data_IF_380225270389
#
_entry.id   IF_380225270389
#
_cell.length_a   1.000
_cell.length_b   1.000
_cell.length_c   1.000
_cell.angle_alpha   90.00
_cell.angle_beta   90.00
_cell.angle_gamma   90.00
#
_symmetry.space_group_name_H-M   'P 1'
#
loop_
_entity.id
_entity.type
_entity.pdbx_description
1 polymer ?
#
# COMPACT_ATOMS: atom_id res chain seq x y z
N UNK A 1 10.95 2.59 -8.62
CA UNK A 1 11.76 2.97 -8.03
C UNK A 1 12.17 1.90 -6.67
N UNK A 2 13.58 1.69 -6.98
CA UNK A 2 13.68 0.77 -6.11
C UNK A 2 13.63 0.17 -4.77
N UNK A 3 13.87 -0.61 -4.27
CA UNK A 3 13.98 -1.55 -3.08
C UNK A 3 15.71 -1.04 -2.65
N UNK A 4 16.16 -0.66 -1.81
CA UNK A 4 17.64 -0.36 -1.78
C UNK A 4 17.92 -1.76 -0.26
N UNK A 5 18.95 -2.18 -0.32
CA UNK A 5 19.39 -3.13 0.14
C UNK A 5 20.49 -2.40 1.61
N UNK A 6 20.97 -1.85 2.46
CA UNK A 6 21.66 -1.19 3.16
C UNK A 6 23.02 -1.68 3.48
N UNK A 7 24.02 -1.11 2.71
CA UNK A 7 25.36 -1.96 3.01
C UNK A 7 25.92 -1.68 4.49
N UNK A 8 25.86 -0.17 4.82
CA UNK A 8 26.52 0.19 5.77
C UNK A 8 25.46 1.02 6.70
N UNK A 9 25.91 1.50 7.68
CA UNK A 9 24.90 2.50 8.54
C UNK A 9 25.06 4.33 8.43
N UNK A 10 26.14 4.47 6.83
CA UNK A 10 26.33 5.79 6.49
C UNK A 10 25.26 5.79 5.36
N UNK A 11 25.08 4.74 4.40
CA UNK A 11 23.90 4.73 3.55
C UNK A 11 22.82 5.14 4.17
N UNK A 12 22.50 4.54 5.42
CA UNK A 12 20.81 4.94 5.98
C UNK A 12 20.89 6.35 6.47
N UNK A 13 21.84 6.24 7.31
CA UNK A 13 22.15 8.03 7.49
C UNK A 13 21.90 9.11 6.21
N UNK A 14 22.55 8.97 5.42
CA UNK A 14 22.44 9.90 4.23
C UNK A 14 20.85 9.63 3.87
N UNK A 15 20.20 8.50 3.75
CA UNK A 15 18.53 8.33 3.42
C UNK A 15 17.99 9.01 4.60
N UNK A 16 18.43 9.18 5.52
CA UNK A 16 17.57 10.04 6.67
C UNK A 16 17.55 11.29 6.39
N UNK A 17 18.26 12.05 6.04
CA UNK A 17 18.78 13.43 5.30
C UNK A 17 18.35 13.74 4.28
N UNK A 18 18.70 13.01 3.48
CA UNK A 18 18.27 13.52 1.71
C UNK A 18 17.01 13.39 1.51
N UNK A 19 16.35 13.25 2.03
CA UNK A 19 14.54 12.47 1.66
C UNK A 19 13.45 13.57 1.93
N UNK A 20 13.38 14.53 1.35
CA UNK A 20 12.08 15.39 0.94
C UNK A 20 10.90 14.74 0.71
N UNK A 21 10.97 13.31 0.22
CA UNK A 21 9.63 12.55 0.50
C UNK A 21 9.52 11.83 1.32
N UNK A 22 8.22 10.96 1.38
CA UNK A 22 8.35 9.37 2.45
C UNK A 22 9.09 8.54 1.71
N UNK A 23 10.08 8.02 2.66
CA UNK A 23 10.90 6.61 2.54
C UNK A 23 10.27 6.00 3.70
N UNK A 24 10.83 4.70 3.91
CA UNK A 24 10.41 3.53 4.28
C UNK A 24 11.75 2.33 4.60
N UNK A 25 12.02 2.11 5.63
CA UNK A 25 12.76 0.83 5.66
C UNK A 25 12.77 0.07 6.93
N UNK A 26 12.66 -0.73 6.64
CA UNK A 26 12.55 -2.15 7.05
C UNK A 26 14.22 -2.85 7.71
N UNK A 27 13.77 -2.77 8.87
CA UNK A 27 14.80 -3.57 9.81
C UNK A 27 14.34 -4.94 10.33
N UNK A 28 15.28 -6.01 9.67
CA UNK A 28 15.43 -6.93 10.45
C UNK A 28 16.26 -8.04 10.46
N UNK A 29 16.05 -9.25 10.57
CA UNK A 29 17.67 -10.02 11.20
C UNK A 29 17.59 -11.33 10.77
N UNK A 30 18.13 -11.98 10.40
CA UNK A 30 18.19 -13.42 9.91
C UNK A 30 18.61 -14.39 10.85
N UNK A 31 18.56 -14.09 12.19
CA UNK A 31 18.89 -14.26 13.81
C UNK A 31 17.21 -14.47 14.36
N UNK A 32 16.30 -14.36 13.44
CA UNK A 32 14.96 -14.15 14.03
C UNK A 32 14.15 -14.95 13.14
N UNK A 33 13.12 -15.88 13.35
CA UNK A 33 12.30 -16.67 12.82
C UNK A 33 11.25 -15.34 12.16
N UNK A 34 10.11 -14.79 13.49
CA UNK A 34 9.66 -13.99 12.87
C UNK A 34 10.19 -12.30 11.77
N UNK A 35 11.33 -12.12 12.17
CA UNK A 35 11.49 -11.37 10.80
C UNK A 35 12.23 -11.89 9.94
N UNK A 36 12.35 -12.80 9.24
CA UNK A 36 12.57 -14.00 7.82
C UNK A 36 11.15 -13.83 7.55
N UNK A 37 10.14 -14.22 8.45
CA UNK A 37 8.99 -14.16 8.14
C UNK A 37 8.42 -12.81 7.59
N UNK A 38 8.55 -11.91 8.42
CA UNK A 38 8.52 -9.99 7.84
C UNK A 38 9.18 -9.75 6.93
N UNK A 39 9.96 -10.34 6.26
CA UNK A 39 10.94 -9.92 5.41
C UNK A 39 10.30 -9.63 4.06
N UNK A 40 9.50 -11.02 3.77
CA UNK A 40 8.99 -11.73 2.88
C UNK A 40 7.68 -10.44 2.68
N UNK A 41 7.13 -10.42 3.31
CA UNK A 41 6.07 -9.62 3.73
C UNK A 41 6.04 -7.74 3.02
N UNK A 42 7.57 -7.32 3.68
CA UNK A 42 7.49 -5.72 3.31
C UNK A 42 8.30 -5.92 1.89
N UNK A 43 9.00 -6.89 1.60
CA UNK A 43 9.38 -7.21 0.22
C UNK A 43 8.27 -7.23 -0.54
N UNK A 44 7.61 -7.99 -0.42
CA UNK A 44 6.00 -7.59 -1.09
C UNK A 44 5.46 -5.88 -1.00
N UNK A 45 5.64 -5.47 -0.02
CA UNK A 45 4.89 -4.13 0.39
C UNK A 45 5.92 -3.10 -0.59
N UNK A 46 7.71 -3.35 -0.40
CA UNK A 46 8.37 -2.67 -1.89
C UNK A 46 7.60 -2.83 -3.02
N UNK A 47 7.46 -3.93 -3.49
CA UNK A 47 7.09 -4.48 -5.04
C UNK A 47 5.63 -3.68 -4.98
N UNK A 48 4.55 -3.62 -3.96
CA UNK A 48 3.10 -2.67 -4.55
C UNK A 48 3.78 -1.56 -4.76
N UNK A 49 4.73 -0.86 -4.18
CA UNK A 49 4.93 0.51 -3.66
C UNK A 49 6.16 0.96 -4.23
N UNK A 50 6.53 0.41 -5.66
CA UNK A 50 7.73 1.19 -6.04
C UNK A 50 7.82 2.56 -6.44
N UNK A 51 7.21 3.35 -6.21
CA UNK A 51 6.83 4.79 -6.28
C UNK A 51 7.55 5.28 -4.90
N UNK A 52 8.03 4.37 -3.99
CA UNK A 52 8.29 4.94 -2.27
C UNK A 52 10.27 4.45 -2.73
N UNK A 53 10.71 5.36 -2.11
CA UNK A 53 12.17 4.93 -2.08
C UNK A 53 11.79 3.68 -0.25
N UNK A 54 12.52 2.83 -0.56
CA UNK A 54 12.34 1.91 0.80
C UNK A 54 13.89 1.44 0.63
N UNK A 55 14.17 1.31 2.05
CA UNK A 55 15.21 0.64 2.29
C UNK A 55 15.19 -0.89 2.91
N UNK A 56 16.15 -1.35 2.86
CA UNK A 56 15.96 -2.87 3.90
C UNK A 56 17.64 -3.39 4.18
N UNK A 57 17.57 -3.29 6.08
CA UNK A 57 18.41 -3.63 6.73
C UNK A 57 18.18 -4.76 7.60
N UNK A 58 19.42 -5.68 7.37
CA UNK A 58 19.61 -6.40 8.36
C UNK A 58 20.23 -5.99 9.24
N UNK A 59 20.04 -6.01 10.49
CA UNK A 59 20.80 -5.53 11.71
C UNK A 59 22.17 -6.41 12.05
N UNK A 60 22.28 -7.51 11.98
CA UNK A 60 23.26 -8.67 11.98
C UNK A 60 24.24 -8.40 11.05
N UNK A 61 23.78 -7.60 9.90
CA UNK A 61 24.89 -7.72 9.06
C UNK A 61 25.38 -6.04 9.22
N UNK A 62 24.74 -5.45 9.23
CA UNK A 62 24.47 -3.69 9.52
C UNK A 62 24.77 -2.69 11.04
N UNK A 63 25.24 -3.42 11.89
CA UNK A 63 25.57 -2.76 13.11
C UNK A 63 25.45 -1.54 13.39
N UNK A 64 24.54 -1.61 14.39
CA UNK A 64 24.29 -0.39 15.10
C UNK A 64 23.04 0.69 14.05
N UNK A 65 22.77 0.23 12.76
CA UNK A 65 21.95 1.37 11.86
C UNK A 65 20.36 1.58 12.27
N UNK A 66 20.26 0.84 13.40
CA UNK A 66 19.17 1.04 14.18
C UNK A 66 18.78 1.94 15.21
N UNK A 67 20.04 2.41 15.46
CA UNK A 67 20.01 3.43 16.69
C UNK A 67 19.68 4.52 16.58
N UNK A 68 19.96 5.39 15.44
CA UNK A 68 19.25 6.89 15.25
C UNK A 68 17.80 6.99 14.79
N UNK A 69 17.28 5.37 14.82
CA UNK A 69 15.59 5.55 14.38
C UNK A 69 14.80 4.87 15.48
N UNK A 70 15.18 5.28 16.65
CA UNK A 70 14.84 4.43 17.86
C UNK A 70 14.31 2.85 17.84
N UNK A 71 14.91 1.77 16.80
CA UNK A 71 14.65 0.77 16.72
C UNK A 71 15.12 -0.37 17.68
N UNK A 72 14.58 -1.02 18.41
CA UNK A 72 15.29 -2.18 19.62
C UNK A 72 14.72 -3.42 19.60
N UNK A 73 14.00 -3.00 18.70
CA UNK A 73 13.43 -4.82 18.30
C UNK A 73 13.60 -5.01 16.49
N UNK A 74 13.17 -6.27 16.25
CA UNK A 74 13.15 -6.72 14.90
C UNK A 74 11.86 -7.95 14.75
N UNK A 75 11.42 -7.90 13.70
CA UNK A 75 10.72 -6.88 12.74
C UNK A 75 10.20 -6.05 12.84
N UNK A 76 10.93 -4.55 12.56
CA UNK A 76 10.36 -3.11 12.96
C UNK A 76 10.27 -2.52 11.35
N UNK A 77 9.61 -1.94 11.21
CA UNK A 77 9.38 -1.07 9.63
C UNK A 77 8.98 0.63 10.21
N UNK A 78 9.77 1.50 9.46
CA UNK A 78 9.50 2.73 9.80
C UNK A 78 9.07 3.31 8.48
N UNK A 79 8.31 4.40 8.53
CA UNK A 79 8.02 5.81 7.57
C UNK A 79 8.84 6.76 8.04
N UNK A 80 9.68 7.45 7.17
CA UNK A 80 10.74 8.98 7.20
C UNK A 80 9.94 9.90 6.34
N UNK A 81 10.40 10.74 6.75
CA UNK A 81 10.49 12.48 6.35
C UNK A 81 11.02 13.44 6.60
N UNK A 82 12.25 14.05 6.19
CA UNK A 82 12.83 15.10 6.80
C UNK A 82 13.42 15.00 7.37
N UNK A 83 13.95 13.70 7.97
CA UNK A 83 14.97 13.29 8.91
C UNK A 83 14.25 12.73 9.65
N UNK A 84 12.91 13.12 10.08
CA UNK A 84 12.31 12.33 11.45
C UNK A 84 11.52 10.98 11.12
N UNK A 85 11.22 10.45 11.91
CA UNK A 85 10.42 9.02 11.79
C UNK A 85 8.66 9.61 12.13
N UNK A 86 8.19 9.26 11.35
CA UNK A 86 6.64 9.78 11.22
C UNK A 86 5.73 8.39 12.11
N UNK A 87 5.84 7.19 11.28
CA UNK A 87 5.43 5.62 11.79
C UNK A 87 6.29 4.93 12.17
N UNK A 88 5.60 3.84 12.75
CA UNK A 88 6.92 2.89 13.46
C UNK A 88 5.69 1.70 14.04
N UNK A 89 6.06 0.28 13.03
CA UNK A 89 5.65 -0.98 13.04
C UNK A 89 6.55 -2.03 13.43
N UNK A 90 5.96 -2.27 14.89
CA UNK A 90 6.81 -3.22 15.04
C UNK A 90 6.21 -4.57 15.45
N UNK A 91 7.20 -5.96 14.96
CA UNK A 91 6.51 -7.23 14.73
C UNK A 91 5.95 -7.70 13.41
N UNK A 92 5.40 -8.46 13.18
CA UNK A 92 5.23 -8.89 12.12
C UNK A 92 3.90 -8.54 11.49
N UNK A 93 3.75 -7.91 10.49
CA UNK A 93 2.43 -7.63 9.17
C UNK A 93 2.63 -7.89 7.85
N UNK A 94 1.73 -7.96 7.26
CA UNK A 94 1.07 -8.14 6.61
C UNK A 94 1.49 -6.34 4.90
N UNK A 95 2.08 -6.73 3.90
CA UNK A 95 2.33 -5.99 2.97
C UNK A 95 1.32 -4.78 2.97
N UNK A 96 -0.08 -4.92 3.32
CA UNK A 96 -1.47 -4.36 2.94
C UNK A 96 -1.31 -3.57 4.36
N UNK A 97 -1.18 -3.98 5.40
CA UNK A 97 -0.99 -3.11 6.86
C UNK A 97 0.29 -2.38 6.79
N UNK A 98 1.12 -2.29 6.22
CA UNK A 98 2.55 -1.69 6.05
C UNK A 98 1.58 -0.37 5.15
N UNK A 99 1.11 -0.98 3.47
CA UNK A 99 0.85 0.58 3.01
C UNK A 99 -0.02 1.13 3.63
N UNK A 100 -1.43 0.65 4.64
CA UNK A 100 -2.12 1.57 5.19
C UNK A 100 -1.31 2.61 6.47
N UNK A 101 -0.68 1.69 6.99
CA UNK A 101 0.19 2.00 8.46
C UNK A 101 1.02 3.07 8.13
N UNK A 102 2.17 2.91 7.34
CA UNK A 102 3.24 3.60 6.86
C UNK A 102 3.18 4.96 6.22
N UNK A 103 1.91 4.74 5.11
CA UNK A 103 2.13 5.47 3.93
C UNK A 103 0.38 6.45 4.60
N UNK A 104 1.01 8.37 4.95
CA UNK A 104 -0.14 8.91 4.97
C UNK A 104 -1.23 9.00 4.30
N UNK A 105 -2.72 9.45 4.20
CA UNK A 105 -3.44 9.57 3.19
C UNK A 105 -3.56 10.64 3.11
N UNK A 106 -3.47 10.52 1.11
CA UNK A 106 -3.22 11.41 0.32
C UNK A 106 -1.46 11.74 0.34
N UNK A 107 -0.51 10.91 0.58
CA UNK A 107 0.65 10.91 -0.19
C UNK A 107 0.85 10.48 -1.55
N UNK A 108 0.40 11.33 -1.83
CA UNK A 108 0.94 11.46 -4.14
C UNK A 108 2.48 11.58 -3.83
N UNK A 109 2.87 10.17 -4.53
CA UNK A 109 4.27 10.19 -3.99
C UNK A 109 5.22 11.03 -5.13
N UNK A 110 6.51 11.03 -5.26
CA UNK A 110 7.17 12.00 -5.84
C UNK A 110 6.64 11.92 -7.25
N UNK A 111 6.92 13.32 -7.96
CA UNK A 111 6.01 13.51 -9.20
C UNK A 111 6.87 13.08 -9.89
N UNK A 112 6.70 12.17 -11.33
CA UNK A 112 7.76 12.03 -12.07
C UNK A 112 8.41 12.73 -12.94
N UNK A 113 9.68 12.49 -13.72
CA UNK A 113 10.17 13.26 -14.76
C UNK A 113 9.15 14.47 -15.29
N UNK A 114 7.87 13.94 -15.93
CA UNK A 114 7.18 14.91 -16.12
C UNK A 114 5.79 15.52 -15.45
N UNK A 115 6.39 15.55 -14.33
CA UNK A 115 5.33 16.02 -13.26
C UNK A 115 4.52 15.09 -12.94
N UNK A 116 4.06 13.47 -13.07
CA UNK A 116 2.40 13.14 -13.03
C UNK A 116 3.00 12.06 -11.97
N UNK A 117 2.32 12.40 -10.46
CA UNK A 117 2.57 11.10 -9.87
C UNK A 117 2.43 9.59 -10.20
N UNK A 118 3.16 8.66 -9.36
CA UNK A 118 2.66 7.62 -9.48
C UNK A 118 1.30 7.24 -8.93
N UNK A 119 0.30 5.76 -9.76
CA UNK A 119 -0.82 6.02 -10.10
C UNK A 119 -1.40 5.50 -8.68
N UNK A 120 -1.56 5.33 -7.37
CA UNK A 120 -1.92 4.55 -6.05
C UNK A 120 -3.50 5.42 -6.28
N UNK A 121 -4.41 4.22 -6.85
CA UNK A 121 -5.42 3.85 -6.87
C UNK A 121 -6.65 3.87 -5.55
N UNK A 122 -7.41 4.97 -4.77
CA UNK A 122 -8.02 4.30 -3.88
C UNK A 122 -9.50 3.80 -4.45
N UNK A 123 -9.22 2.62 -4.09
CA UNK A 123 -10.41 1.57 -4.51
C UNK A 123 -11.15 1.00 -2.97
N UNK A 124 -13.06 1.05 -3.42
CA UNK A 124 -13.66 0.85 -2.33
C UNK A 124 -14.54 0.04 -3.42
N UNK A 125 -14.83 -1.27 -2.74
CA UNK A 125 -15.66 -1.61 -3.00
C UNK A 125 -17.23 -1.67 -2.13
N UNK A 126 -18.46 -1.74 -2.62
CA UNK A 126 -19.58 -2.39 -2.21
C UNK A 126 -20.41 -3.30 -3.11
N UNK A 127 -20.55 -3.74 -1.71
CA UNK A 127 -21.28 -5.27 -1.64
C UNK A 127 -22.12 -5.40 -0.90
N UNK A 128 -23.10 -6.90 -0.84
CA UNK A 128 -23.52 -8.28 -0.01
C UNK A 128 -23.39 -9.10 -0.23
N UNK A 129 -23.63 -10.12 1.02
CA UNK A 129 -22.67 -11.16 1.27
C UNK A 129 -23.33 -12.02 0.22
N UNK A 130 -24.83 -12.28 -0.79
CA UNK A 130 -24.93 -13.18 -1.63
C UNK A 130 -24.78 -12.37 -2.84
N UNK A 131 -24.13 -11.76 -3.22
CA UNK A 131 -23.67 -10.86 -4.50
C UNK A 131 -23.15 -12.07 -5.06
N UNK A 132 -22.97 -12.63 -6.54
CA UNK A 132 -22.33 -13.41 -7.57
C UNK A 132 -21.35 -12.37 -8.01
N UNK A 133 -22.44 -11.08 -8.44
CA UNK A 133 -21.45 -10.11 -8.92
C UNK A 133 -20.44 -9.35 -8.41
N UNK A 134 -20.19 -9.14 -7.22
CA UNK A 134 -19.42 -8.67 -5.78
C UNK A 134 -18.53 -9.26 -6.07
N UNK A 135 -18.82 -11.01 -5.93
CA UNK A 135 -17.74 -11.87 -5.67
C UNK A 135 -16.68 -11.99 -7.21
N UNK A 136 -17.44 -12.02 -8.06
CA UNK A 136 -16.20 -11.97 -9.44
C UNK A 136 -15.98 -10.66 -9.72
N UNK A 137 -16.79 -9.32 -9.37
CA UNK A 137 -15.42 -8.06 -8.69
C UNK A 137 -14.52 -8.09 -8.18
N UNK A 138 -14.58 -8.40 -6.85
CA UNK A 138 -13.41 -8.44 -6.21
C UNK A 138 -12.24 -9.64 -6.24
N UNK A 139 -12.75 -10.66 -6.59
CA UNK A 139 -11.41 -11.65 -7.26
C UNK A 139 -11.18 -11.16 -9.28
N UNK A 140 -11.62 -10.24 -9.48
CA UNK A 140 -11.11 -9.62 -10.98
C UNK A 140 -9.85 -8.90 -10.35
N UNK A 141 -10.06 -7.77 -8.99
CA UNK A 141 -9.30 -6.70 -8.23
C UNK A 141 -8.40 -7.76 -7.55
N UNK A 142 -8.17 -8.80 -6.99
CA UNK A 142 -7.38 -9.35 -6.53
C UNK A 142 -6.70 -10.18 -7.35
N UNK A 143 -7.15 -10.57 -9.01
CA UNK A 143 -6.13 -11.38 -10.05
C UNK A 143 -5.18 -10.42 -10.80
N UNK A 144 -5.78 -8.88 -10.49
CA UNK A 144 -4.68 -7.62 -11.18
C UNK A 144 -3.75 -7.16 -9.91
N UNK A 145 -4.21 -7.68 -8.63
CA UNK A 145 -3.35 -7.45 -7.34
C UNK A 145 -3.45 -5.79 -6.53
N UNK A 146 -5.00 -5.48 -7.42
CA UNK A 146 -5.08 -4.25 -6.35
C UNK A 146 -6.41 -4.46 -5.50
N UNK A 147 -5.35 -3.41 -4.69
CA UNK A 147 -5.96 -3.58 -3.05
C UNK A 147 -7.86 -2.51 -3.17
N UNK A 148 -7.71 -3.14 -2.38
CA UNK A 148 -9.61 -2.48 -2.24
C UNK A 148 -10.21 -2.78 -0.64
N UNK A 149 -10.84 -1.67 -0.48
CA UNK A 149 -12.04 -1.44 0.49
C UNK A 149 -12.87 -2.32 0.56
N UNK A 150 -13.22 -3.16 1.16
CA UNK A 150 -14.42 -3.80 1.19
C UNK A 150 -16.04 -3.50 1.95
N UNK A 151 -17.07 -2.61 1.21
CA UNK A 151 -17.97 -2.46 2.16
C UNK A 151 -19.25 -3.01 2.30
N UNK A 152 -19.73 -3.49 2.96
CA UNK A 152 -20.76 -4.51 3.24
C UNK A 152 -22.36 -3.46 3.53
N UNK A 153 -22.82 -3.03 2.64
CA UNK A 153 -23.77 -2.17 2.43
C UNK A 153 -25.43 -2.86 2.81
N UNK A 154 -25.19 -3.78 2.97
CA UNK A 154 -26.63 -4.85 3.86
C UNK A 154 -26.55 -4.33 5.14
N UNK A 155 -25.48 -3.76 5.79
CA UNK A 155 -25.03 -3.95 7.49
C UNK A 155 -24.94 -2.86 8.06
N UNK A 156 -24.60 -2.34 7.05
CA UNK A 156 -24.85 -0.49 7.16
C UNK A 156 -25.58 0.59 5.81
N UNK A 157 -26.54 0.97 7.04
CA UNK A 157 -27.64 1.67 6.06
C UNK A 157 -27.04 3.27 5.58
N UNK A 158 -26.27 4.06 6.61
CA UNK A 158 -25.73 5.19 6.00
C UNK A 158 -24.82 4.74 4.95
N UNK A 159 -24.03 4.13 4.61
CA UNK A 159 -23.52 3.72 3.81
C UNK A 159 -24.27 3.37 2.22
N UNK A 160 -25.44 2.74 2.33
CA UNK A 160 -26.09 2.34 1.05
C UNK A 160 -26.47 3.76 1.28
N UNK A 161 -26.96 4.63 1.90
CA UNK A 161 -27.75 5.70 1.10
C UNK A 161 -26.95 6.85 0.67
N UNK A 162 -26.11 6.82 1.36
CA UNK A 162 -24.75 7.60 0.62
C UNK A 162 -24.26 7.06 -0.94
N UNK A 163 -24.16 5.45 -1.02
CA UNK A 163 -24.05 4.91 -2.54
C UNK A 163 -24.97 5.32 -3.02
N UNK A 164 -25.89 5.56 -3.08
CA UNK A 164 -27.35 5.92 -4.28
C UNK A 164 -27.42 7.16 -3.75
N UNK A 165 -26.90 8.53 -3.03
CA UNK A 165 -26.95 9.42 -3.67
C UNK A 165 -25.44 10.18 -4.38
N UNK A 166 -25.13 8.79 -4.46
CA UNK A 166 -23.25 9.22 -4.94
C UNK A 166 -23.64 8.52 -6.37
N UNK A 167 -24.04 7.36 -6.96
CA UNK A 167 -23.92 6.63 -8.17
C UNK A 167 -25.85 7.09 -8.89
N UNK A 168 -26.41 7.25 -8.14
CA UNK A 168 -27.93 7.16 -8.19
C UNK A 168 -28.79 6.37 -8.28
N UNK A 169 -28.09 4.91 -8.19
CA UNK A 169 -28.09 3.55 -8.40
C UNK A 169 -28.68 2.77 -6.89
N UNK A 170 -29.26 1.83 -6.51
CA UNK A 170 -29.22 1.07 -4.98
C UNK A 170 -28.85 -0.16 -5.42
N UNK A 171 -28.25 -0.94 -6.68
CA UNK A 171 -27.73 -2.23 -6.54
C UNK A 171 -26.29 -1.83 -6.71
N UNK A 172 -25.78 -3.40 -6.07
CA UNK A 172 -24.73 -3.77 -6.02
C UNK A 172 -24.03 -4.59 -7.23
N UNK A 173 -22.65 -4.80 -7.66
CA UNK A 173 -21.92 -4.22 -6.93
C UNK A 173 -21.50 -2.72 -7.22
N UNK A 174 -21.08 -2.12 -6.54
CA UNK A 174 -20.64 -0.25 -7.54
C UNK A 174 -18.92 -0.48 -6.46
N UNK A 175 -18.12 0.31 -7.43
CA UNK A 175 -17.14 0.81 -7.05
C UNK A 175 -16.36 1.91 -7.14
N UNK A 176 -15.64 2.13 -6.11
CA UNK A 176 -15.15 3.71 -6.14
C UNK A 176 -13.99 3.70 -6.91
N UNK A 177 -13.77 4.36 -7.28
CA UNK A 177 -11.92 4.08 -7.98
C UNK A 177 -11.90 5.71 -8.09
N UNK A 178 -10.97 5.95 -7.11
CA UNK A 178 -10.13 7.69 -7.16
C UNK A 178 -11.76 8.65 -6.92
N UNK A 179 -12.81 8.71 -6.61
CA UNK A 179 -13.87 9.04 -6.39
C UNK A 179 -14.66 8.94 -7.46
N UNK A 180 -14.25 8.08 -8.33
CA UNK A 180 -14.81 7.73 -9.44
C UNK A 180 -16.20 6.64 -9.31
N UNK A 181 -17.31 6.89 -9.52
CA UNK A 181 -18.12 5.78 -8.80
C UNK A 181 -18.37 4.90 -10.29
N UNK A 182 -18.52 3.34 -10.53
CA UNK A 182 -18.70 2.40 -11.13
C UNK A 182 -19.98 1.85 -10.79
N UNK A 183 -20.71 1.65 -11.41
CA UNK A 183 -21.60 0.66 -11.01
C UNK A 183 -21.67 -0.82 -12.17
N UNK A 184 -22.02 -1.61 -11.22
CA UNK A 184 -22.08 -3.17 -11.82
C UNK A 184 -20.27 -3.40 -11.73
N UNK A 185 -19.74 -4.11 -13.00
CA UNK A 185 -18.67 -4.95 -12.93
C UNK A 185 -18.78 -4.57 -14.73
N UNK A 186 -18.19 -3.57 -14.92
CA UNK A 186 -17.87 -2.95 -15.88
C UNK A 186 -15.69 -2.95 -15.86
N UNK A 187 -15.69 -4.21 -16.77
CA UNK A 187 -14.29 -4.24 -16.38
C UNK A 187 -13.38 -3.19 -17.28
N UNK A 188 -13.68 -2.48 -18.54
CA UNK A 188 -12.93 -1.89 -19.46
C UNK A 188 -12.73 -0.67 -18.82
N UNK A 189 -13.97 -0.37 -17.96
CA UNK A 189 -13.75 0.91 -17.36
C UNK A 189 -12.91 0.84 -15.88
N UNK A 190 -12.53 -0.28 -15.30
CA UNK A 190 -12.10 -0.40 -14.56
C UNK A 190 -10.62 -0.42 -14.82
N UNK A 191 -10.23 -0.91 -15.92
CA UNK A 191 -8.98 -0.77 -16.58
C UNK A 191 -8.25 -0.23 -16.86
N UNK A 192 -9.45 0.96 -17.46
CA UNK A 192 -8.99 2.05 -17.82
C UNK A 192 -8.83 3.18 -16.49
N UNK A 193 -9.32 3.18 -15.53
CA UNK A 193 -8.89 3.85 -14.63
C UNK A 193 -7.90 3.67 -13.70
N UNK A 194 -7.78 2.00 -13.53
CA UNK A 194 -6.71 1.52 -13.12
C UNK A 194 -5.13 1.40 -13.46
N UNK A 195 -5.20 1.91 -14.64
CA UNK A 195 -4.43 1.41 -15.94
C UNK A 195 -3.36 0.03 -15.79
N UNK A 196 -4.64 -0.49 -15.94
CA UNK A 196 -5.00 -2.36 -16.14
C UNK A 196 -4.10 -2.35 -17.65
N UNK A 197 -3.42 -3.03 -17.76
CA UNK A 197 -3.21 -3.17 -19.19
C UNK A 197 -4.01 -4.54 -19.68
N UNK A 198 -5.25 -4.15 -20.94
CA UNK A 198 -6.13 -5.05 -21.06
C UNK A 198 -5.32 -6.13 -21.68
N UNK A 199 -5.17 -7.47 -20.88
CA UNK A 199 -4.66 -8.47 -21.61
C UNK A 199 -5.47 -9.05 -22.45
N UNK A 200 -5.43 -8.19 -24.17
CA UNK A 200 -6.37 -7.94 -25.07
C UNK A 200 -6.36 -8.85 -25.76
N UNK A 201 -7.24 -9.92 -26.06
CA UNK A 201 -7.71 -11.40 -27.15
C UNK A 201 -6.71 -12.43 -27.21
#
# INVERSE_FOLDING_TARGET
MTMHIVKDAAELEAARHSNETLAVVGFFGEFSAAAKEARVDFEAFCRDNDDLETYLVDVGEVRGAHKGFGVSSVPTVISLREGSVLRQVVGRQSAAYYARALIPHGYAGPKDAEGKAPRRHSVTVYTTPTCSWCTRLKSYLRQNNVAFREVDVSRDAQAAADLVRRSGQQGVPQTDIDGTMIVGFDQGRIDGLLGLKSAGA
#
